data_IF_749351196720
#
_entry.id   IF_749351196720
#
_cell.length_a   1.000
_cell.length_b   1.000
_cell.length_c   1.000
_cell.angle_alpha   90.00
_cell.angle_beta   90.00
_cell.angle_gamma   90.00
#
_symmetry.space_group_name_H-M   'P 1'
#
loop_
_entity.id
_entity.type
_entity.pdbx_description
1 polymer ?
#
# COMPACT_ATOMS: atom_id res chain seq x y z
N UNK A 1 2.88 26.20 88.12
CA UNK A 1 1.61 26.69 87.45
C UNK A 1 1.56 26.96 85.79
N UNK A 2 0.55 27.27 85.56
CA UNK A 2 -0.28 26.86 83.97
C UNK A 2 -0.19 25.55 83.81
N UNK A 3 -1.53 24.86 83.49
CA UNK A 3 -1.95 23.83 82.93
C UNK A 3 -2.38 24.79 81.28
N UNK A 4 -2.05 23.39 80.04
CA UNK A 4 -2.69 23.71 79.53
C UNK A 4 -3.67 21.92 78.59
N UNK A 5 -4.73 22.53 78.60
CA UNK A 5 -5.57 21.62 78.27
C UNK A 5 -6.23 21.79 76.89
N UNK A 6 -5.62 20.47 76.45
CA UNK A 6 -6.26 19.72 74.96
C UNK A 6 -7.28 19.05 75.11
N UNK A 7 -8.08 20.03 74.54
CA UNK A 7 -9.74 19.55 73.76
C UNK A 7 -9.40 18.58 72.97
N UNK A 8 -10.06 17.16 72.81
CA UNK A 8 -9.59 16.33 71.74
C UNK A 8 -10.76 16.25 70.41
N UNK A 9 -9.83 16.37 69.26
CA UNK A 9 -10.73 16.93 68.25
C UNK A 9 -11.73 15.54 67.82
N UNK A 10 -12.55 15.10 68.53
CA UNK A 10 -13.60 14.80 67.39
C UNK A 10 -14.00 14.61 66.02
N UNK A 11 -13.39 13.52 65.60
CA UNK A 11 -13.42 13.15 64.03
C UNK A 11 -15.25 13.24 63.72
N UNK A 12 -15.62 14.12 63.04
CA UNK A 12 -17.10 13.95 63.06
C UNK A 12 -16.66 12.55 61.46
N UNK A 13 -16.96 11.82 61.53
CA UNK A 13 -17.31 10.44 60.51
C UNK A 13 -18.73 10.67 59.84
N UNK A 14 -18.63 11.61 58.84
CA UNK A 14 -19.80 11.76 57.71
C UNK A 14 -19.74 10.13 57.42
N UNK A 15 -21.20 10.06 58.19
CA UNK A 15 -21.68 8.60 57.08
C UNK A 15 -22.10 8.80 56.15
N UNK A 16 -21.74 8.26 55.09
CA UNK A 16 -22.04 8.42 53.67
C UNK A 16 -23.37 8.27 53.66
N UNK A 17 -24.45 8.94 52.91
CA UNK A 17 -25.40 8.88 52.75
C UNK A 17 -25.79 7.66 51.05
N UNK A 18 -25.77 6.30 51.30
CA UNK A 18 -25.63 5.95 50.04
C UNK A 18 -26.68 5.98 49.11
N UNK A 19 -27.78 6.44 49.64
CA UNK A 19 -29.29 7.00 49.31
C UNK A 19 -29.12 7.67 48.06
N UNK A 20 -28.17 8.77 48.72
CA UNK A 20 -28.29 10.12 47.57
C UNK A 20 -26.76 9.97 46.87
N UNK A 21 -25.86 8.47 47.01
CA UNK A 21 -24.92 8.05 46.01
C UNK A 21 -26.03 7.76 44.52
N UNK A 22 -26.41 6.36 45.01
CA UNK A 22 -27.33 5.55 43.77
C UNK A 22 -28.09 6.49 42.88
N UNK A 23 -28.82 7.80 43.91
CA UNK A 23 -29.87 8.45 43.19
C UNK A 23 -29.00 9.40 41.66
N UNK A 24 -27.34 9.83 42.41
CA UNK A 24 -26.93 10.66 41.63
C UNK A 24 -26.23 9.68 40.68
N UNK A 25 -25.82 8.40 40.45
CA UNK A 25 -25.27 7.23 39.39
C UNK A 25 -26.93 7.24 38.52
N UNK A 26 -27.95 6.97 39.23
CA UNK A 26 -29.20 6.62 38.13
C UNK A 26 -29.44 7.75 37.35
N UNK A 27 -29.10 9.11 38.15
CA UNK A 27 -29.57 10.20 37.39
C UNK A 27 -28.17 10.99 36.04
N UNK A 28 -26.96 10.68 36.44
CA UNK A 28 -25.76 10.59 35.86
C UNK A 28 -25.95 9.65 34.62
N UNK A 29 -26.87 8.55 34.72
CA UNK A 29 -26.63 7.27 33.51
C UNK A 29 -28.00 7.65 32.81
N UNK A 30 -28.79 8.32 33.25
CA UNK A 30 -29.85 8.53 32.62
C UNK A 30 -29.58 9.95 31.83
N UNK A 31 -29.00 10.88 32.27
CA UNK A 31 -28.14 11.65 31.78
C UNK A 31 -27.09 11.39 29.93
N UNK A 32 -26.33 10.59 30.70
CA UNK A 32 -25.38 9.63 29.39
C UNK A 32 -26.13 9.38 28.42
N UNK A 33 -27.38 8.38 28.81
CA UNK A 33 -28.02 7.57 27.72
C UNK A 33 -28.84 8.60 26.67
N UNK A 34 -29.36 9.51 27.89
CA UNK A 34 -30.20 10.76 26.97
C UNK A 34 -29.12 11.46 25.87
N UNK A 35 -27.82 11.65 26.38
CA UNK A 35 -26.75 12.06 25.23
C UNK A 35 -26.17 11.66 24.51
N UNK A 36 -25.75 10.28 24.86
CA UNK A 36 -25.25 9.18 23.61
C UNK A 36 -26.48 8.76 22.90
N UNK A 37 -28.03 8.69 22.84
CA UNK A 37 -28.93 8.52 21.59
C UNK A 37 -29.36 9.88 21.13
N UNK A 38 -28.99 10.78 19.94
CA UNK A 38 -29.34 11.69 19.08
C UNK A 38 -30.80 11.49 19.33
N UNK A 39 -31.51 12.80 19.02
CA UNK A 39 -32.77 12.57 18.72
C UNK A 39 -33.15 12.39 17.11
N UNK A 40 -34.50 12.21 17.37
CA UNK A 40 -35.12 11.50 16.19
C UNK A 40 -34.59 12.46 14.64
N UNK A 41 -34.87 13.99 14.95
CA UNK A 41 -34.83 14.74 14.75
C UNK A 41 -32.81 15.09 14.00
N UNK A 42 -32.20 15.11 15.22
CA UNK A 42 -30.49 15.21 14.98
C UNK A 42 -30.33 14.11 13.89
N UNK A 43 -31.21 12.59 13.98
CA UNK A 43 -30.21 11.84 13.44
C UNK A 43 -30.91 11.63 12.08
N UNK A 44 -32.01 12.03 11.86
CA UNK A 44 -32.43 12.53 10.60
C UNK A 44 -31.52 13.77 9.75
N UNK A 45 -31.03 15.24 10.80
CA UNK A 45 -29.81 15.26 9.85
C UNK A 45 -28.33 15.33 9.98
N UNK A 46 -28.09 14.05 10.49
CA UNK A 46 -26.80 13.43 10.28
C UNK A 46 -27.06 12.91 8.92
N UNK A 47 -28.08 11.80 9.21
CA UNK A 47 -28.43 11.09 8.01
C UNK A 47 -28.69 11.79 6.57
N UNK A 48 -28.93 12.98 7.05
CA UNK A 48 -29.33 14.02 5.44
C UNK A 48 -27.97 14.33 4.98
N UNK A 49 -27.02 14.97 6.16
CA UNK A 49 -25.98 14.89 5.98
C UNK A 49 -24.84 14.27 4.89
N UNK A 50 -24.59 13.23 5.13
CA UNK A 50 -24.06 11.80 4.92
C UNK A 50 -25.05 11.37 3.71
N UNK A 51 -26.19 11.65 3.36
CA UNK A 51 -26.80 11.77 1.99
C UNK A 51 -26.20 12.57 0.82
N UNK A 52 -25.82 14.03 1.49
CA UNK A 52 -25.89 14.79 0.69
C UNK A 52 -24.20 14.87 0.47
N UNK A 53 -23.35 14.39 1.32
CA UNK A 53 -21.76 13.48 1.08
C UNK A 53 -21.72 12.91 0.21
N UNK A 54 -22.47 11.66 0.49
CA UNK A 54 -22.57 10.58 -0.60
C UNK A 54 -22.73 11.19 -2.37
N UNK A 55 -24.01 11.15 -2.04
CA UNK A 55 -24.88 12.11 -3.44
C UNK A 55 -23.37 13.32 -3.88
N UNK A 56 -22.86 13.77 -3.61
CA UNK A 56 -21.81 14.65 -4.10
C UNK A 56 -21.18 14.00 -5.24
N UNK A 57 -21.53 14.37 -6.35
CA UNK A 57 -20.85 13.55 -7.93
C UNK A 57 -19.54 13.87 -7.44
N UNK A 58 -18.32 12.70 -7.48
CA UNK A 58 -17.10 12.70 -7.31
C UNK A 58 -16.72 14.06 -8.17
N UNK A 59 -15.80 15.31 -7.60
CA UNK A 59 -15.75 16.38 -8.70
C UNK A 59 -14.89 15.76 -9.84
N UNK A 60 -15.73 16.18 -11.13
CA UNK A 60 -15.99 16.25 -12.10
C UNK A 60 -14.78 14.95 -13.03
N UNK A 61 -15.54 13.88 -13.50
CA UNK A 61 -14.47 12.81 -14.07
C UNK A 61 -13.54 13.56 -14.59
N UNK A 62 -12.87 13.44 -14.53
CA UNK A 62 -11.26 13.62 -15.53
C UNK A 62 -10.93 12.33 -16.29
N UNK A 63 -11.29 13.04 -17.73
CA UNK A 63 -11.75 11.96 -19.03
C UNK A 63 -10.77 10.50 -18.34
N UNK A 64 -11.12 9.65 -18.35
CA UNK A 64 -10.93 8.61 -17.99
C UNK A 64 -9.45 8.43 -18.61
N UNK A 65 -9.56 8.54 -19.74
CA UNK A 65 -7.93 8.37 -20.79
C UNK A 65 -6.98 9.25 -20.01
N UNK A 66 -7.49 9.81 -18.71
CA UNK A 66 -5.94 10.91 -18.27
C UNK A 66 -5.85 10.27 -17.19
N UNK A 67 -5.89 9.15 -16.72
CA UNK A 67 -5.07 8.32 -15.49
C UNK A 67 -5.03 7.25 -15.59
N UNK A 68 -3.89 6.95 -15.24
CA UNK A 68 -2.66 5.35 -15.24
C UNK A 68 -3.26 4.55 -13.98
N UNK A 69 -3.67 3.53 -14.12
CA UNK A 69 -3.53 2.94 -12.63
C UNK A 69 -2.22 1.77 -12.43
N UNK A 70 -1.75 1.99 -11.26
CA UNK A 70 -0.51 1.54 -11.41
C UNK A 70 -0.58 0.82 -10.04
N UNK A 71 0.27 -0.49 -9.84
CA UNK A 71 0.74 -0.97 -8.91
C UNK A 71 2.30 -0.07 -8.75
N UNK A 72 1.95 -0.14 -7.41
CA UNK A 72 3.10 0.12 -7.01
C UNK A 72 4.12 -0.17 -6.10
N UNK A 73 5.16 -0.24 -6.27
CA UNK A 73 5.72 -1.40 -5.06
C UNK A 73 7.83 -0.87 -5.35
N UNK A 74 8.64 -1.67 -4.05
CA UNK A 74 10.13 -1.16 -3.81
C UNK A 74 10.61 -2.17 -4.67
N UNK A 75 12.05 -1.46 -5.07
CA UNK A 75 13.01 -1.82 -5.54
C UNK A 75 14.12 -1.33 -4.55
N UNK A 76 14.76 -2.07 -4.02
CA UNK A 76 15.91 -1.26 -3.33
C UNK A 76 15.48 -0.60 -2.50
N UNK A 77 15.63 0.77 -2.72
CA UNK A 77 15.16 2.20 -1.91
C UNK A 77 14.02 2.82 -2.70
N UNK A 78 14.25 2.19 -3.88
CA UNK A 78 13.00 3.11 -4.76
C UNK A 78 11.57 3.25 -4.86
N UNK A 79 10.93 3.89 -5.30
CA UNK A 79 9.53 3.39 -5.61
C UNK A 79 9.46 3.29 -7.04
N UNK A 80 8.60 2.25 -7.78
CA UNK A 80 8.73 2.10 -8.70
C UNK A 80 7.15 1.74 -9.00
N UNK A 81 6.47 1.99 -10.17
CA UNK A 81 5.08 1.78 -10.26
C UNK A 81 5.48 1.31 -12.17
N UNK A 82 4.25 0.02 -12.37
CA UNK A 82 3.99 -0.36 -13.51
C UNK A 82 2.16 -0.41 -13.53
N UNK A 83 1.98 -0.11 -14.86
CA UNK A 83 0.59 -0.25 -15.33
C UNK A 83 -0.09 -1.31 -15.02
N UNK A 84 -1.15 -1.58 -14.19
CA UNK A 84 -2.21 -2.07 -14.03
C UNK A 84 -2.49 -3.27 -14.57
N UNK A 85 -2.63 -2.39 -15.98
CA UNK A 85 -3.31 -3.17 -17.00
C UNK A 85 -1.99 -4.86 -17.50
N UNK A 86 -1.20 -4.38 -16.93
CA UNK A 86 -0.24 -5.48 -17.31
C UNK A 86 0.35 -6.48 -16.14
N UNK A 87 -0.82 -6.14 -15.06
CA UNK A 87 -0.50 -7.09 -14.15
C UNK A 87 -1.44 -7.86 -14.05
N UNK A 88 -0.99 -9.37 -13.84
CA UNK A 88 -1.95 -10.23 -14.25
C UNK A 88 -2.38 -10.70 -12.60
N UNK A 89 -0.83 -10.78 -11.47
CA UNK A 89 -1.49 -11.11 -10.49
C UNK A 89 -0.35 -10.48 -9.66
N UNK A 90 -0.03 -10.80 -8.12
CA UNK A 90 1.20 -10.30 -7.25
C UNK A 90 1.08 -12.24 -6.44
N UNK A 91 2.59 -12.18 -6.62
CA UNK A 91 2.63 -13.67 -6.06
C UNK A 91 3.96 -13.60 -5.00
N UNK A 92 3.81 -14.12 -3.13
CA UNK A 92 5.07 -14.71 -2.70
C UNK A 92 6.12 -14.96 -3.64
N UNK A 93 7.18 -14.71 -3.22
CA UNK A 93 8.42 -15.33 -3.57
C UNK A 93 8.43 -16.88 -3.04
N UNK A 94 8.17 -17.91 -3.42
CA UNK A 94 8.13 -19.25 -2.74
C UNK A 94 9.12 -19.95 -3.90
N UNK A 95 9.78 -21.00 -3.84
CA UNK A 95 10.01 -22.37 -4.75
C UNK A 95 11.00 -21.95 -5.66
N UNK A 96 11.84 -20.76 -6.28
CA UNK A 96 13.03 -20.10 -6.72
C UNK A 96 13.74 -21.36 -7.25
N UNK A 97 13.42 -21.92 -8.24
CA UNK A 97 14.64 -22.79 -8.99
C UNK A 97 15.50 -22.07 -10.04
N UNK A 98 17.05 -21.57 -9.53
CA UNK A 98 17.59 -20.92 -10.79
C UNK A 98 17.68 -21.67 -11.74
N UNK A 99 18.35 -21.01 -12.63
CA UNK A 99 18.54 -21.48 -14.15
C UNK A 99 19.47 -21.29 -14.68
N UNK A 100 20.46 -22.56 -14.81
CA UNK A 100 22.41 -22.36 -14.90
C UNK A 100 21.81 -21.66 -15.95
N UNK A 101 23.41 -21.09 -16.76
CA UNK A 101 23.38 -20.27 -18.15
C UNK A 101 22.62 -19.08 -18.18
N UNK A 102 22.07 -19.06 -17.40
CA UNK A 102 21.15 -17.10 -17.54
C UNK A 102 21.61 -16.02 -17.50
N UNK A 103 21.40 -15.12 -18.05
CA UNK A 103 22.10 -13.84 -17.59
C UNK A 103 22.02 -13.33 -16.14
N UNK A 104 22.65 -12.61 -15.44
CA UNK A 104 22.36 -12.48 -14.04
C UNK A 104 21.23 -11.36 -13.02
N UNK A 105 20.71 -11.10 -14.34
CA UNK A 105 19.52 -10.90 -14.08
C UNK A 105 18.03 -11.66 -14.25
N UNK A 106 18.26 -13.04 -14.58
CA UNK A 106 17.47 -14.07 -14.25
C UNK A 106 17.52 -14.92 -12.95
N UNK A 107 16.70 -14.91 -12.07
CA UNK A 107 16.56 -15.66 -10.78
C UNK A 107 16.33 -16.90 -10.98
N UNK A 108 15.80 -17.02 -12.17
CA UNK A 108 15.01 -18.51 -12.06
C UNK A 108 14.00 -18.52 -12.68
N UNK A 109 13.22 -19.51 -12.03
CA UNK A 109 11.78 -19.88 -12.14
C UNK A 109 11.08 -20.30 -11.26
N UNK A 110 9.80 -20.55 -11.15
CA UNK A 110 8.66 -20.43 -10.11
C UNK A 110 7.44 -20.83 -10.97
N UNK A 111 6.99 -21.48 -9.56
CA UNK A 111 5.64 -22.37 -10.70
C UNK A 111 4.62 -21.19 -9.56
N UNK A 112 3.31 -20.83 -10.54
CA UNK A 112 2.45 -19.58 -9.67
C UNK A 112 0.96 -20.65 -10.93
N UNK A 113 0.29 -21.57 -10.01
CA UNK A 113 -0.51 -22.18 -10.32
C UNK A 113 -0.41 -23.18 -11.74
N UNK A 114 0.19 -24.09 -11.65
CA UNK A 114 0.68 -24.74 -12.45
C UNK A 114 1.11 -23.99 -13.37
N UNK A 115 1.51 -22.81 -13.76
CA UNK A 115 2.24 -22.47 -15.08
C UNK A 115 3.80 -21.95 -14.58
N UNK A 116 4.51 -22.50 -15.44
CA UNK A 116 6.34 -22.06 -15.00
C UNK A 116 6.32 -20.54 -15.50
N UNK A 117 6.96 -19.73 -14.59
CA UNK A 117 7.11 -18.50 -14.98
C UNK A 117 8.79 -18.26 -14.54
N UNK A 118 9.60 -17.21 -15.48
CA UNK A 118 11.02 -16.98 -15.46
C UNK A 118 10.51 -15.29 -14.14
N UNK A 119 11.32 -15.37 -13.46
CA UNK A 119 11.58 -14.36 -12.24
C UNK A 119 12.81 -13.41 -12.82
N UNK A 120 12.56 -12.34 -13.23
CA UNK A 120 13.89 -11.02 -13.26
C UNK A 120 14.03 -10.29 -12.25
N UNK A 121 14.98 -10.27 -11.85
CA UNK A 121 15.55 -9.00 -10.87
C UNK A 121 15.82 -7.65 -12.02
N UNK A 122 14.73 -6.88 -11.72
CA UNK A 122 15.15 -5.63 -12.27
C UNK A 122 16.32 -4.78 -11.92
N UNK A 123 16.55 -5.03 -10.55
CA UNK A 123 17.24 -4.28 -9.34
C UNK A 123 18.94 -4.54 -10.77
N UNK A 124 19.09 -6.09 -10.82
CA UNK A 124 20.31 -6.60 -11.72
C UNK A 124 20.36 -6.05 -13.28
N UNK A 125 18.92 -5.76 -13.43
CA UNK A 125 19.02 -5.28 -15.35
C UNK A 125 19.13 -4.04 -15.06
N UNK A 126 19.00 -3.17 -14.31
CA UNK A 126 19.27 -1.94 -14.21
C UNK A 126 20.45 -1.10 -13.61
N UNK A 127 21.41 -1.85 -12.59
CA UNK A 127 22.32 -1.75 -12.02
C UNK A 127 22.16 -0.81 -10.64
N UNK A 128 21.33 -1.44 -10.10
CA UNK A 128 20.64 -1.31 -8.98
C UNK A 128 21.36 -1.64 -7.50
N UNK A 129 21.31 -0.81 -6.73
CA UNK A 129 22.12 -1.37 -5.41
C UNK A 129 21.50 -2.77 -4.92
N UNK A 130 21.94 -3.67 -5.14
CA UNK A 130 21.45 -5.07 -4.46
C UNK A 130 20.92 -4.98 -3.25
N UNK A 131 20.10 -5.65 -2.91
CA UNK A 131 19.37 -6.52 -1.44
C UNK A 131 19.54 -7.18 -2.18
N UNK A 132 19.43 -8.40 -0.58
CA UNK A 132 19.66 -9.63 -0.52
C UNK A 132 17.86 -10.12 -0.73
N UNK A 133 17.72 -11.23 -0.92
CA UNK A 133 16.28 -11.78 -1.09
C UNK A 133 15.90 -12.07 0.55
N UNK A 134 14.50 -11.96 0.80
CA UNK A 134 13.88 -12.12 2.01
C UNK A 134 12.54 -12.75 1.82
N UNK A 135 11.77 -13.44 3.01
CA UNK A 135 10.74 -13.62 3.05
C UNK A 135 9.54 -12.51 2.56
N UNK A 136 9.94 -11.28 2.57
CA UNK A 136 9.19 -10.33 2.23
C UNK A 136 9.16 -10.10 1.26
N UNK A 137 9.89 -10.37 -0.15
CA UNK A 137 9.78 -10.26 -1.96
C UNK A 137 9.15 -11.13 -2.14
N UNK A 138 8.06 -10.24 -3.43
CA UNK A 138 7.14 -10.38 -4.07
C UNK A 138 7.71 -10.85 -5.85
N UNK A 139 6.89 -11.55 -6.32
CA UNK A 139 6.73 -11.52 -7.91
C UNK A 139 5.53 -11.06 -8.34
N UNK A 140 5.67 -9.91 -9.07
CA UNK A 140 4.63 -9.56 -9.83
C UNK A 140 4.80 -9.97 -11.32
N UNK A 141 3.65 -10.48 -11.35
CA UNK A 141 3.54 -11.09 -12.51
C UNK A 141 3.32 -10.35 -13.70
N UNK A 142 3.88 -10.01 -14.49
CA UNK A 142 3.37 -9.64 -15.96
C UNK A 142 2.95 -10.62 -17.05
N UNK A 143 2.19 -9.94 -17.55
CA UNK A 143 1.80 -10.30 -19.27
C UNK A 143 1.72 -9.26 -20.48
N UNK A 144 1.34 -10.06 -21.76
CA UNK A 144 0.59 -9.60 -22.78
C UNK A 144 0.16 -10.50 -23.27
N UNK A 145 0.23 -10.56 -24.83
CA UNK A 145 -0.68 -11.70 -25.72
C UNK A 145 0.31 -12.48 -26.16
N UNK A 146 1.61 -11.91 -25.74
CA UNK A 146 2.97 -12.72 -26.35
C UNK A 146 3.76 -13.44 -25.35
N UNK A 147 3.71 -12.69 -24.41
CA UNK A 147 4.89 -13.14 -23.06
C UNK A 147 4.42 -12.50 -21.74
N UNK A 148 4.69 -13.49 -20.80
CA UNK A 148 4.19 -13.38 -19.45
C UNK A 148 5.52 -13.88 -18.82
N UNK A 149 5.84 -13.23 -17.56
CA UNK A 149 7.09 -12.91 -16.56
C UNK A 149 6.95 -12.71 -15.02
N UNK A 150 7.43 -13.15 -14.36
CA UNK A 150 7.49 -12.46 -13.31
C UNK A 150 8.63 -11.37 -13.12
N UNK A 151 8.06 -10.17 -12.32
CA UNK A 151 9.45 -9.30 -11.41
C UNK A 151 9.45 -9.45 -10.31
N UNK A 152 10.74 -9.24 -10.02
CA UNK A 152 11.05 -9.74 -8.61
C UNK A 152 10.59 -7.75 -7.89
N UNK A 153 10.32 -7.77 -6.65
CA UNK A 153 9.85 -6.50 -5.71
C UNK A 153 10.10 -7.18 -4.29
N UNK A 154 10.69 -5.75 -3.38
CA UNK A 154 11.12 -6.29 -2.15
C UNK A 154 10.02 -5.97 -1.45
N UNK A 155 8.92 -5.40 -1.93
CA UNK A 155 7.42 -5.12 -0.85
C UNK A 155 6.80 -4.33 -2.21
N UNK A 156 5.20 -4.67 -1.80
CA UNK A 156 4.17 -3.82 -2.49
C UNK A 156 3.47 -2.80 -1.73
N UNK A 157 3.56 -1.85 -2.43
CA UNK A 157 2.72 -0.79 -1.76
C UNK A 157 1.20 -0.57 -1.77
N UNK A 158 0.85 -0.75 -3.06
CA UNK A 158 -0.54 -0.85 -3.22
C UNK A 158 -0.98 -0.44 -4.99
N UNK A 159 -2.17 0.29 -4.97
CA UNK A 159 -2.64 0.71 -6.42
C UNK A 159 -3.14 1.87 -6.83
N UNK A 160 -2.67 2.78 -7.42
CA UNK A 160 -3.28 3.99 -7.40
C UNK A 160 -3.34 4.60 -8.75
N UNK A 161 -4.07 5.13 -8.65
CA UNK A 161 -4.21 5.83 -10.22
C UNK A 161 -3.42 7.54 -10.50
N UNK A 162 -3.04 7.72 -11.34
CA UNK A 162 -1.73 8.70 -11.38
C UNK A 162 -2.10 9.57 -12.96
N UNK A 163 -2.04 10.67 -12.77
CA UNK A 163 -2.48 11.77 -14.11
C UNK A 163 -1.69 11.62 -14.62
N UNK A 164 -1.86 11.34 -16.08
CA UNK A 164 -0.65 11.05 -17.11
C UNK A 164 -0.05 12.49 -17.11
N UNK A 165 -1.28 13.34 -16.79
CA UNK A 165 -0.40 15.14 -17.05
C UNK A 165 0.45 15.43 -15.89
N UNK A 166 0.75 14.64 -15.12
CA UNK A 166 1.83 14.81 -13.97
C UNK A 166 3.10 13.91 -13.94
N UNK A 167 3.12 12.78 -14.68
CA UNK A 167 4.63 12.21 -15.48
C UNK A 167 5.29 13.25 -16.13
N UNK A 168 6.78 13.14 -15.56
CA UNK A 168 7.57 14.02 -15.95
C UNK A 168 8.36 13.35 -16.74
N UNK A 169 8.83 13.86 -17.97
CA UNK A 169 10.37 12.85 -18.49
C UNK A 169 10.90 12.88 -17.49
N UNK A 170 11.89 11.33 -17.99
CA UNK A 170 13.20 10.96 -16.70
C UNK A 170 14.00 12.00 -16.76
N UNK A 171 14.62 12.42 -15.41
CA UNK A 171 15.32 12.93 -14.77
C UNK A 171 17.11 12.35 -15.63
N UNK A 172 17.58 13.88 -16.05
CA UNK A 172 19.03 13.08 -16.55
C UNK A 172 20.04 12.46 -15.95
N UNK A 173 19.54 12.32 -14.32
CA UNK A 173 20.50 11.80 -14.09
C UNK A 173 20.29 10.08 -14.22
N UNK A 174 18.94 9.78 -14.78
CA UNK A 174 18.74 8.32 -15.19
C UNK A 174 19.28 8.11 -16.32
N UNK A 175 20.19 8.09 -16.45
CA UNK A 175 20.93 7.54 -17.77
C UNK A 175 21.09 6.06 -18.15
N UNK A 176 21.49 5.26 -19.34
CA UNK A 176 21.61 4.47 -19.65
C UNK A 176 20.06 3.44 -19.53
N UNK A 177 20.58 1.61 -19.69
CA UNK A 177 19.46 0.82 -19.48
C UNK A 177 17.99 1.17 -18.96
N UNK A 178 17.68 2.18 -18.15
CA UNK A 178 17.05 2.46 -17.25
C UNK A 178 15.95 3.57 -17.51
N UNK A 179 16.58 4.59 -18.17
CA UNK A 179 16.19 5.44 -19.07
C UNK A 179 14.75 4.47 -20.60
N UNK A 180 15.80 3.76 -20.77
CA UNK A 180 14.63 3.19 -22.23
C UNK A 180 13.24 2.67 -21.69
N UNK A 181 13.37 1.73 -20.43
CA UNK A 181 12.07 1.38 -19.90
C UNK A 181 11.57 2.35 -18.78
N UNK A 182 11.53 2.94 -19.00
CA UNK A 182 10.98 4.50 -17.95
C UNK A 182 9.56 4.96 -19.19
N UNK A 183 8.47 5.08 -18.86
CA UNK A 183 7.51 5.95 -19.22
C UNK A 183 7.63 7.72 -18.61
N UNK A 184 8.04 7.39 -17.28
CA UNK A 184 8.18 9.19 -16.83
C UNK A 184 8.39 8.55 -15.07
N UNK A 185 8.66 9.81 -13.96
CA UNK A 185 8.90 9.93 -12.91
C UNK A 185 7.58 10.86 -12.75
N UNK A 186 7.11 10.49 -11.57
CA UNK A 186 5.83 11.14 -10.79
C UNK A 186 6.62 12.19 -9.87
N UNK A 187 5.89 13.54 -9.20
CA UNK A 187 6.24 14.63 -8.17
C UNK A 187 6.74 13.80 -7.21
N UNK A 188 6.17 12.84 -6.83
CA UNK A 188 6.36 11.87 -5.58
C UNK A 188 7.80 11.38 -5.79
N UNK A 189 8.20 11.40 -6.70
CA UNK A 189 9.42 10.34 -6.95
C UNK A 189 9.68 8.55 -6.91
N UNK A 190 7.58 8.47 -7.43
CA UNK A 190 7.83 7.10 -8.12
C UNK A 190 8.29 7.21 -9.75
N UNK A 191 9.00 6.30 -9.50
CA UNK A 191 9.51 5.86 -11.34
C UNK A 191 8.61 4.84 -12.19
N UNK A 192 7.91 5.28 -12.73
CA UNK A 192 6.85 4.80 -13.45
C UNK A 192 7.35 3.54 -15.16
N UNK A 193 7.70 2.71 -14.43
CA UNK A 193 7.97 1.73 -16.42
C UNK A 193 7.18 1.28 -16.83
N UNK A 194 7.93 1.21 -18.28
CA UNK A 194 7.19 1.39 -19.37
C UNK A 194 6.90 -0.67 -19.77
N UNK A 195 6.20 -0.66 -19.25
CA UNK A 195 5.74 -2.82 -19.14
C UNK A 195 5.33 -3.02 -20.51
N UNK A 196 5.11 -2.19 -21.49
CA UNK A 196 5.11 -2.64 -22.89
C UNK A 196 6.10 -3.20 -23.29
N UNK A 197 7.50 -1.94 -23.08
CA UNK A 197 8.84 -2.38 -23.22
C UNK A 197 9.43 -3.59 -23.02
N UNK A 198 9.25 -3.47 -21.80
CA UNK A 198 9.65 -4.93 -20.95
C UNK A 198 9.41 -6.05 -21.58
N UNK A 199 7.90 -5.72 -21.89
CA UNK A 199 7.21 -7.22 -22.19
C UNK A 199 7.48 -7.76 -23.69
N UNK A 200 8.41 -6.60 -24.80
CA UNK A 200 8.42 -6.65 -25.57
C UNK A 200 10.02 -7.06 -25.91
N UNK A 201 10.80 -7.14 -25.24
CA UNK A 201 12.25 -6.79 -25.30
C UNK A 201 12.30 -8.22 -25.38
N UNK A 202 13.33 -9.06 -26.42
CA UNK A 202 14.01 -10.20 -26.82
C UNK A 202 15.12 -10.24 -25.92
N UNK A 203 15.55 -9.70 -24.64
CA UNK A 203 16.55 -9.73 -24.05
C UNK A 203 16.00 -10.10 -22.65
N UNK A 204 14.49 -10.29 -22.36
CA UNK A 204 13.57 -10.65 -21.43
C UNK A 204 13.15 -11.99 -21.71
N UNK A 205 13.51 -12.72 -22.51
CA UNK A 205 13.36 -13.87 -22.67
C UNK A 205 14.24 -14.95 -22.99
N UNK A 206 14.12 -15.76 -22.01
CA UNK A 206 15.08 -17.14 -22.13
C UNK A 206 14.57 -18.49 -23.19
N UNK A 207 15.38 -17.95 -24.07
CA UNK A 207 15.56 -18.57 -25.06
C UNK A 207 16.50 -19.61 -24.42
N UNK A 208 15.75 -20.82 -24.07
CA UNK A 208 16.75 -22.14 -24.28
C UNK A 208 17.07 -22.80 -25.85
N UNK A 209 18.30 -21.92 -26.03
CA UNK A 209 19.24 -22.79 -27.06
C UNK A 209 19.84 -24.07 -26.92
N UNK A 210 18.93 -25.06 -26.47
CA UNK A 210 19.23 -26.52 -26.41
C UNK A 210 20.42 -26.82 -27.06
N UNK A 211 21.68 -26.45 -27.27
CA UNK A 211 22.70 -27.05 -28.00
C UNK A 211 22.87 -28.18 -27.90
N UNK A 212 22.73 -29.22 -28.45
CA UNK A 212 22.99 -30.45 -28.41
C UNK A 212 24.55 -30.69 -28.75
#
# INVERSE_FOLDING_TARGET
>A
MKNENKTPRQKQTMALDWSEVHRRIETAQAALERGLRPTAEAKRAILKERAKALAREPEAERPADADLDVVEFLLAYEKYGIGSAFVREVHPLKDLTPLPGTPPFILGIINVRGRILSVIDIKKFFDLPEKGLTDLNKVIVLHSDKMEFGVLADGILGVRAIPLGELQPSLPTLTGIREEYLKGVTKERVVILDAEKLLSDPKMIVHQDAET
#
